data_IF_996558395000
#
_entry.id   IF_996558395000
#
_cell.length_a   1.000
_cell.length_b   1.000
_cell.length_c   1.000
_cell.angle_alpha   90.00
_cell.angle_beta   90.00
_cell.angle_gamma   90.00
#
_symmetry.space_group_name_H-M   'P 1'
#
loop_
_entity.id
_entity.type
_entity.pdbx_description
1 polymer ?
#
# COMPACT_ATOMS: atom_id res chain seq x y z
N UNK A 1 9.09 -8.48 -19.82
CA UNK A 1 10.04 -7.03 -19.91
C UNK A 1 10.06 -6.94 -18.40
N UNK A 2 11.29 -7.51 -17.68
CA UNK A 2 11.80 -6.72 -16.55
C UNK A 2 12.50 -5.68 -16.06
N UNK A 3 12.19 -5.35 -15.08
CA UNK A 3 13.12 -3.66 -15.33
C UNK A 3 12.00 -2.98 -13.91
N UNK A 4 12.67 -2.33 -12.60
CA UNK A 4 14.60 -2.34 -12.48
C UNK A 4 14.35 -2.63 -10.47
N UNK A 5 15.51 -2.96 -10.14
CA UNK A 5 15.72 -2.88 -9.20
C UNK A 5 16.18 -1.13 -8.86
N UNK A 6 15.17 -0.86 -7.63
CA UNK A 6 15.71 0.72 -7.29
C UNK A 6 15.64 0.58 -5.51
N UNK A 7 16.67 0.66 -5.01
CA UNK A 7 16.34 1.17 -3.94
C UNK A 7 15.86 0.38 -2.30
N UNK A 8 17.01 -0.02 -1.31
CA UNK A 8 16.98 0.31 0.03
C UNK A 8 16.24 1.91 -0.19
N UNK A 9 14.86 2.04 0.83
CA UNK A 9 15.27 3.99 1.64
C UNK A 9 14.14 2.81 3.11
N UNK A 10 15.26 2.94 3.75
CA UNK A 10 15.28 2.99 5.63
C UNK A 10 14.35 4.53 5.46
N UNK A 11 12.77 4.60 5.41
CA UNK A 11 11.82 5.56 5.62
C UNK A 11 10.82 4.43 6.77
N UNK A 12 10.97 4.55 7.50
CA UNK A 12 10.40 4.88 8.69
C UNK A 12 9.16 5.19 8.35
N UNK A 13 7.53 4.64 7.77
CA UNK A 13 6.55 5.36 8.17
C UNK A 13 6.17 6.35 6.80
N UNK A 14 6.78 6.86 5.84
CA UNK A 14 6.57 7.68 4.92
C UNK A 14 5.70 6.99 3.32
N UNK A 15 6.30 5.90 2.93
CA UNK A 15 5.63 5.38 1.62
C UNK A 15 5.53 4.38 1.71
N UNK A 16 3.65 4.69 1.17
CA UNK A 16 3.03 3.03 1.37
C UNK A 16 3.87 2.64 0.07
N UNK A 17 3.95 1.51 0.30
CA UNK A 17 4.81 0.68 -1.27
C UNK A 17 4.13 0.58 -1.81
N UNK A 18 4.15 0.58 -3.48
CA UNK A 18 3.26 -0.39 -4.57
C UNK A 18 2.87 -1.52 -4.00
N UNK A 19 3.51 -2.37 -3.13
CA UNK A 19 3.08 -3.49 -3.07
C UNK A 19 1.90 -3.10 -1.59
N UNK A 20 1.42 -3.39 -1.10
CA UNK A 20 1.21 -2.09 -0.30
C UNK A 20 -0.47 -2.18 -0.81
N UNK A 21 -0.45 -0.76 -1.94
CA UNK A 21 -1.47 0.12 -2.77
C UNK A 21 -2.14 -1.28 -3.03
N UNK A 22 -0.70 -2.02 -3.88
CA UNK A 22 -1.72 -3.55 -4.47
C UNK A 22 -2.36 -4.65 -3.88
N UNK A 23 -1.79 -4.73 -2.42
CA UNK A 23 -2.55 -5.45 -1.91
C UNK A 23 -3.73 -4.93 -1.42
N UNK A 24 -3.65 -3.35 -0.57
CA UNK A 24 -5.34 -2.69 -0.95
C UNK A 24 -6.09 -3.33 -1.75
N UNK A 25 -5.92 -2.96 -2.93
CA UNK A 25 -7.00 -3.18 -4.46
C UNK A 25 -7.14 -4.24 -4.65
N UNK A 26 -6.58 -5.32 -4.56
CA UNK A 26 -6.86 -6.57 -4.28
C UNK A 26 -7.48 -7.20 -3.22
N UNK A 27 -7.70 -6.68 -2.22
CA UNK A 27 -7.71 -6.65 -1.16
C UNK A 27 -9.21 -6.82 -0.70
N UNK A 28 -10.62 -7.43 -0.84
CA UNK A 28 -11.89 -7.16 -0.32
C UNK A 28 -12.14 -6.66 1.18
N UNK A 29 -11.33 -7.29 1.96
CA UNK A 29 -10.86 -7.38 3.42
C UNK A 29 -10.96 -5.70 4.00
N UNK A 30 -11.94 -6.15 5.32
CA UNK A 30 -11.72 -5.11 5.90
C UNK A 30 -10.61 -4.21 6.08
N UNK A 31 -11.04 -2.86 6.39
CA UNK A 31 -9.81 -1.41 6.08
C UNK A 31 -9.24 -1.97 7.47
N UNK A 32 -9.44 -2.32 8.23
CA UNK A 32 -8.73 -2.82 10.06
C UNK A 32 -7.71 -3.83 10.00
N UNK A 33 -8.22 -4.91 9.04
CA UNK A 33 -7.67 -6.42 8.79
C UNK A 33 -6.83 -5.66 7.69
N UNK A 34 -6.16 -5.46 6.98
CA UNK A 34 -5.59 -4.51 6.13
C UNK A 34 -4.57 -3.66 7.07
N UNK A 35 -4.66 -2.52 7.68
CA UNK A 35 -4.31 -1.78 9.07
C UNK A 35 -3.16 -2.38 9.88
N UNK A 36 -4.35 -3.57 10.36
CA UNK A 36 -3.35 -4.55 11.50
C UNK A 36 -1.96 -5.24 10.74
N UNK A 37 -2.31 -6.05 9.64
CA UNK A 37 -1.61 -6.47 9.05
C UNK A 37 -0.75 -6.13 8.05
N UNK A 38 -0.70 -4.89 8.03
CA UNK A 38 0.79 -3.81 7.03
C UNK A 38 1.25 -2.82 8.43
N UNK A 39 0.66 -2.93 9.70
CA UNK A 39 0.67 -1.74 10.42
C UNK A 39 0.62 -0.18 10.16
N UNK A 40 -0.01 0.11 9.09
CA UNK A 40 -0.91 0.97 8.50
C UNK A 40 -1.50 1.67 8.89
N UNK A 41 -2.14 3.09 9.18
CA UNK A 41 -3.13 4.02 9.58
C UNK A 41 -4.53 3.39 8.24
N UNK A 42 -5.29 3.33 9.09
CA UNK A 42 -6.84 2.73 8.32
C UNK A 42 -7.37 4.06 7.48
N UNK A 43 -7.25 5.20 7.72
CA UNK A 43 -7.32 6.50 6.85
C UNK A 43 -6.71 6.11 5.91
N UNK A 44 -4.78 5.67 5.87
CA UNK A 44 -4.19 5.62 4.16
C UNK A 44 -5.11 4.52 3.81
N UNK A 45 -5.37 3.34 4.75
CA UNK A 45 -6.02 2.56 3.40
C UNK A 45 -7.39 2.73 2.97
N UNK A 46 -8.31 3.28 3.31
CA UNK A 46 -9.09 4.14 2.76
C UNK A 46 -9.31 5.03 1.91
N UNK A 47 -8.18 5.82 1.62
CA UNK A 47 -7.49 7.02 0.68
C UNK A 47 -7.01 5.84 -0.49
N UNK A 48 -6.21 4.71 -0.04
CA UNK A 48 -5.98 3.86 -1.01
C UNK A 48 -6.92 3.29 -1.68
N UNK A 49 -8.24 2.79 -1.01
CA UNK A 49 -9.28 2.06 -1.55
C UNK A 49 -10.53 3.01 -2.50
N UNK A 50 -9.81 4.54 -2.10
CA UNK A 50 -10.59 5.00 -2.91
C UNK A 50 -10.06 6.12 -4.06
N UNK A 51 -8.88 5.13 -4.11
CA UNK A 51 -7.65 5.67 -5.76
C UNK A 51 -7.83 4.55 -6.63
N UNK A 52 -8.49 4.31 -7.66
CA UNK A 52 -8.93 2.91 -8.74
C UNK A 52 -7.29 2.89 -9.36
N UNK A 53 -6.09 3.83 -9.63
CA UNK A 53 -5.46 3.57 -9.61
C UNK A 53 -3.84 3.23 -8.83
N UNK A 54 -3.43 2.64 -8.42
CA UNK A 54 -2.48 1.84 -7.82
C UNK A 54 -0.66 2.58 -8.84
N UNK A 55 -0.99 3.19 -9.68
CA UNK A 55 0.25 3.46 -10.57
C UNK A 55 -0.18 5.32 -10.80
N UNK A 56 0.83 6.06 -10.11
CA UNK A 56 0.93 7.25 -10.61
C UNK A 56 2.28 7.31 -11.12
#
# INVERSE_FOLDING_TARGET
MEGGTMGQVLHDSTTTTEAVRRAIQNSQESLRALAKRYGINQKTVRKWRNRTSAAD
#
